data_IF_190136265641
#
_entry.id   IF_190136265641
#
_cell.length_a   1.000
_cell.length_b   1.000
_cell.length_c   1.000
_cell.angle_alpha   90.00
_cell.angle_beta   90.00
_cell.angle_gamma   90.00
#
_symmetry.space_group_name_H-M   'P 1'
#
loop_
_entity.id
_entity.type
_entity.pdbx_description
1 polymer ?
#
# COMPACT_ATOMS: atom_id res chain seq x y z
N UNK A 1 -0.48 31.89 -1.60
CA UNK A 1 -0.05 30.58 -1.36
C UNK A 1 -1.22 29.53 -1.01
N UNK A 2 -2.20 29.36 -1.37
CA UNK A 2 -3.06 28.12 -1.93
C UNK A 2 -2.91 27.53 -3.39
N UNK A 3 -2.26 28.77 -4.47
CA UNK A 3 -1.83 27.57 -5.58
C UNK A 3 -0.69 26.86 -5.53
N UNK A 4 0.59 27.55 -5.04
CA UNK A 4 1.63 27.10 -4.50
C UNK A 4 1.67 25.42 -4.28
N UNK A 5 1.01 25.73 -2.93
CA UNK A 5 0.16 24.08 -2.03
C UNK A 5 0.05 23.37 -3.27
N UNK A 6 -1.27 24.01 -3.92
CA UNK A 6 -2.01 22.87 -4.89
C UNK A 6 -0.92 21.94 -6.27
N UNK A 7 -0.16 23.02 -6.49
CA UNK A 7 1.52 22.69 -7.59
C UNK A 7 1.65 21.79 -7.01
N UNK A 8 2.72 22.27 -5.57
CA UNK A 8 3.07 21.04 -4.93
C UNK A 8 2.45 19.40 -4.54
N UNK A 9 1.49 19.36 -4.30
CA UNK A 9 0.45 18.62 -3.85
C UNK A 9 0.19 18.09 -5.14
N UNK A 10 0.38 18.49 -6.42
CA UNK A 10 0.09 17.71 -7.58
C UNK A 10 1.08 16.59 -7.94
N UNK A 11 2.57 17.69 -7.77
CA UNK A 11 3.94 17.47 -8.05
C UNK A 11 4.12 16.18 -6.67
N UNK A 12 3.71 16.23 -5.42
CA UNK A 12 4.22 15.35 -4.73
C UNK A 12 2.76 13.89 -4.30
N UNK A 13 2.21 14.37 -4.99
CA UNK A 13 1.05 12.96 -5.00
C UNK A 13 1.26 11.92 -5.26
N UNK A 14 2.54 11.47 -5.87
CA UNK A 14 2.93 10.19 -6.63
C UNK A 14 3.91 10.20 -5.27
N UNK A 15 4.49 11.11 -4.50
CA UNK A 15 5.68 10.81 -3.30
C UNK A 15 5.02 9.79 -1.91
N UNK A 16 4.19 9.77 -1.62
CA UNK A 16 3.71 9.33 0.22
C UNK A 16 3.54 7.89 -0.84
N UNK A 17 3.04 7.53 -2.11
CA UNK A 17 3.22 6.38 -2.65
C UNK A 17 4.65 5.23 -2.76
N UNK A 18 5.61 6.35 -3.43
CA UNK A 18 6.91 5.85 -3.89
C UNK A 18 7.78 5.65 -2.39
N UNK A 19 7.81 7.12 -1.62
CA UNK A 19 8.59 7.00 -0.60
C UNK A 19 8.26 6.02 0.93
N UNK A 20 7.43 5.90 1.25
CA UNK A 20 6.38 5.44 1.97
C UNK A 20 5.27 4.76 1.99
N UNK A 21 5.59 3.50 0.99
CA UNK A 21 4.27 2.44 0.96
C UNK A 21 3.96 2.25 2.24
N UNK A 22 4.99 1.41 3.23
CA UNK A 22 4.49 0.82 4.64
C UNK A 22 3.91 2.31 5.45
N UNK A 23 3.54 2.73 4.96
CA UNK A 23 2.59 4.15 6.16
C UNK A 23 1.28 3.96 4.96
N UNK A 24 1.20 4.04 4.02
CA UNK A 24 -0.16 3.78 3.33
C UNK A 24 -0.71 2.76 3.67
N UNK A 25 0.04 1.56 3.43
CA UNK A 25 -0.21 0.25 3.88
C UNK A 25 -1.01 0.09 5.68
N UNK A 26 -0.13 0.73 6.41
CA UNK A 26 -0.60 0.88 7.75
C UNK A 26 -1.81 1.49 7.24
N UNK A 27 -1.68 2.56 6.87
CA UNK A 27 -3.55 3.68 7.05
C UNK A 27 -4.82 2.92 6.59
N UNK A 28 -4.26 2.23 5.07
CA UNK A 28 -5.46 1.00 4.42
C UNK A 28 -5.27 -0.03 5.33
N UNK A 29 -5.01 -0.73 5.91
CA UNK A 29 -5.29 -1.86 7.01
C UNK A 29 -5.97 -1.42 8.07
N UNK A 30 -5.66 -0.64 8.86
CA UNK A 30 -6.47 0.04 9.92
C UNK A 30 -8.09 1.25 9.44
N UNK A 31 -7.83 1.17 8.11
CA UNK A 31 -8.95 1.67 7.58
C UNK A 31 -10.43 0.46 7.96
N UNK A 32 -9.97 -0.63 7.46
CA UNK A 32 -10.49 -1.88 7.11
C UNK A 32 -10.54 -2.69 8.35
N UNK A 33 -9.87 -2.06 9.42
CA UNK A 33 -9.99 -2.67 10.50
C UNK A 33 -8.87 -4.33 10.45
N UNK A 34 -8.07 -4.05 10.15
CA UNK A 34 -6.92 -5.05 10.02
C UNK A 34 -5.84 -5.09 10.93
N UNK A 35 -5.40 -5.99 11.80
CA UNK A 35 -4.38 -5.82 12.02
C UNK A 35 -2.73 -4.90 11.52
N UNK A 36 -2.11 -4.60 12.13
CA UNK A 36 -0.81 -3.72 12.17
C UNK A 36 0.18 -4.50 10.78
N UNK A 37 0.90 -4.35 9.98
CA UNK A 37 1.53 -5.21 9.21
C UNK A 37 2.59 -4.72 9.61
N UNK A 38 3.05 -6.64 9.54
CA UNK A 38 4.59 -6.72 10.48
C UNK A 38 5.32 -7.35 9.24
N UNK A 39 6.60 -6.62 8.55
CA UNK A 39 7.47 -7.26 7.66
C UNK A 39 8.16 -8.71 8.17
N UNK A 40 8.78 -9.55 7.67
CA UNK A 40 9.16 -10.59 7.86
C UNK A 40 9.74 -11.16 6.92
N UNK A 41 11.38 -11.18 7.26
CA UNK A 41 12.34 -11.84 6.53
C UNK A 41 12.02 -13.14 6.05
N UNK A 42 11.35 -13.61 5.00
CA UNK A 42 11.39 -14.87 4.57
C UNK A 42 12.69 -15.69 4.54
N UNK A 43 13.54 -15.28 3.50
CA UNK A 43 14.30 -15.70 2.84
C UNK A 43 15.51 -14.89 2.59
N UNK A 44 16.95 -15.57 2.00
CA UNK A 44 18.19 -15.06 1.91
C UNK A 44 18.89 -15.91 1.43
N UNK A 45 19.06 -15.37 0.28
CA UNK A 45 19.88 -15.91 -0.71
C UNK A 45 21.23 -15.38 -1.09
N UNK A 46 21.93 -16.15 -1.80
CA UNK A 46 23.47 -15.73 -2.32
C UNK A 46 24.54 -14.86 -1.64
N UNK A 47 24.27 -15.22 -0.13
CA UNK A 47 25.44 -14.68 0.81
C UNK A 47 27.01 -13.90 0.13
N UNK A 48 26.82 -15.38 -0.71
CA UNK A 48 28.44 -14.89 -1.04
C UNK A 48 28.93 -14.78 -2.48
N UNK A 49 27.72 -14.18 -3.26
CA UNK A 49 27.76 -13.74 -4.57
C UNK A 49 27.59 -12.33 -4.70
N UNK A 50 27.86 -11.66 -5.08
CA UNK A 50 27.69 -9.73 -5.40
C UNK A 50 26.34 -9.02 -5.66
N UNK A 51 25.57 -10.17 -5.57
CA UNK A 51 23.94 -10.26 -5.59
C UNK A 51 23.39 -10.54 -4.44
N UNK A 52 23.59 -9.96 -3.69
CA UNK A 52 22.67 -10.81 -2.38
C UNK A 52 20.92 -10.28 -2.89
N UNK A 53 20.04 -11.53 -2.47
CA UNK A 53 18.89 -11.15 -3.31
C UNK A 53 17.67 -11.76 -0.74
N UNK A 54 17.32 -10.59 -0.52
CA UNK A 54 16.18 -10.93 0.53
C UNK A 54 14.74 -10.90 -0.39
N UNK A 55 13.73 -11.84 0.34
CA UNK A 55 12.51 -11.81 0.08
C UNK A 55 12.38 -11.75 1.53
N UNK A 56 11.35 -10.58 1.47
CA UNK A 56 10.30 -9.68 2.71
C UNK A 56 9.08 -10.13 2.18
N UNK A 57 8.01 -10.91 3.53
CA UNK A 57 7.16 -10.87 3.29
C UNK A 57 6.50 -9.83 4.33
N UNK A 58 5.05 -9.28 3.79
CA UNK A 58 4.30 -8.23 5.14
C UNK A 58 2.90 -9.16 5.08
N UNK A 59 2.81 -9.71 6.77
CA UNK A 59 1.76 -10.22 6.93
C UNK A 59 0.89 -8.92 8.24
N UNK A 60 -0.30 -9.28 8.32
CA UNK A 60 -0.73 -8.76 8.56
C UNK A 60 -2.54 -10.20 9.55
N UNK A 61 -2.78 -9.89 10.53
CA UNK A 61 -3.44 -10.76 11.06
C UNK A 61 -3.04 -12.70 10.92
N UNK A 62 -1.73 -12.60 11.23
CA UNK A 62 -1.00 -13.72 10.58
C UNK A 62 -1.43 -14.47 9.05
N UNK A 63 -1.79 -13.42 8.27
CA UNK A 63 -1.95 -13.90 6.76
C UNK A 63 -0.88 -13.12 5.87
N UNK A 64 -0.48 -13.85 5.10
CA UNK A 64 0.61 -13.26 4.12
C UNK A 64 0.17 -11.61 3.18
N UNK A 65 0.30 -10.77 3.41
CA UNK A 65 -0.82 -9.92 2.42
C UNK A 65 -0.06 -9.55 1.15
N UNK A 66 1.29 -9.44 1.28
CA UNK A 66 2.15 -9.41 0.18
C UNK A 66 3.55 -9.95 0.32
N UNK A 67 4.53 -10.22 -0.67
CA UNK A 67 5.77 -10.67 -0.77
C UNK A 67 6.29 -9.97 -1.98
N UNK A 68 8.06 -9.78 -1.71
CA UNK A 68 8.44 -9.07 -2.35
C UNK A 68 9.88 -9.43 -2.14
N UNK A 69 11.03 -9.24 -2.99
CA UNK A 69 12.46 -9.68 -3.46
C UNK A 69 12.77 -8.38 -3.50
N UNK A 70 14.14 -8.18 -2.98
CA UNK A 70 14.81 -6.97 -2.81
C UNK A 70 16.23 -7.02 -2.53
N UNK A 71 17.67 -5.97 -3.14
CA UNK A 71 18.74 -5.89 -2.85
C UNK A 71 19.36 -6.13 -1.45
N UNK A 72 18.09 -5.04 -0.85
CA UNK A 72 18.48 -4.62 0.51
C UNK A 72 17.27 -5.05 1.45
N UNK A 73 17.19 -4.92 2.35
CA UNK A 73 15.95 -5.35 3.16
C UNK A 73 15.19 -4.44 3.50
N UNK A 74 15.37 -2.80 3.31
CA UNK A 74 14.83 -1.90 3.22
C UNK A 74 13.53 -1.85 1.92
N UNK A 75 14.46 -2.07 0.38
CA UNK A 75 14.33 -2.20 -0.46
C UNK A 75 13.09 -3.15 -0.54
N UNK A 76 13.31 -4.27 -0.23
CA UNK A 76 11.93 -5.42 -0.20
C UNK A 76 10.81 -5.30 0.74
N UNK A 77 11.31 -4.61 1.49
CA UNK A 77 10.03 -4.31 2.61
C UNK A 77 8.72 -3.23 1.85
N UNK A 78 9.46 -2.48 1.35
CA UNK A 78 8.76 -1.16 0.41
C UNK A 78 8.32 -1.76 -0.95
N UNK A 79 8.79 -2.72 -1.97
CA UNK A 79 8.45 -3.34 -2.76
C UNK A 79 7.46 -4.31 -2.17
N UNK A 80 7.77 -5.33 -1.15
CA UNK A 80 6.93 -6.12 -0.46
C UNK A 80 5.19 -5.06 -0.04
N UNK A 81 5.45 -3.72 0.27
CA UNK A 81 4.20 -3.26 0.64
C UNK A 81 3.60 -2.50 -0.25
N UNK A 82 4.57 -2.22 -1.48
CA UNK A 82 3.68 -1.96 -2.94
C UNK A 82 3.02 -2.94 -3.33
N UNK A 83 3.24 -4.26 -3.18
CA UNK A 83 2.71 -5.59 -3.68
C UNK A 83 1.37 -5.88 -3.21
N UNK A 84 1.57 -5.97 -1.67
CA UNK A 84 0.16 -5.74 -0.34
C UNK A 84 -0.97 -4.63 -0.87
N UNK A 85 -0.13 -3.59 -1.00
CA UNK A 85 -1.45 -2.38 -1.59
C UNK A 85 -2.12 -3.00 -3.17
N UNK A 86 -1.69 -3.56 -4.14
CA UNK A 86 -1.88 -4.06 -5.18
C UNK A 86 -2.79 -4.81 -4.99
N UNK A 87 -2.33 -6.11 -3.92
CA UNK A 87 -3.16 -7.26 -3.21
C UNK A 87 -4.29 -6.92 -2.88
N UNK A 88 -4.45 -5.88 -2.01
CA UNK A 88 -5.51 -5.18 -1.80
C UNK A 88 -6.66 -4.65 -2.28
N UNK A 89 -6.13 -3.82 -3.01
CA UNK A 89 -6.76 -3.33 -4.31
C UNK A 89 -7.36 -3.92 -5.11
N UNK A 90 -7.37 -5.03 -5.27
CA UNK A 90 -6.84 -5.61 -6.36
C UNK A 90 -6.81 -5.18 -8.14
N UNK A 91 -5.61 -4.74 -7.84
CA UNK A 91 -4.99 -4.47 -9.09
C UNK A 91 -4.25 -5.57 -9.32
N UNK A 92 -3.90 -6.21 -10.79
CA UNK A 92 -3.61 -6.99 -11.37
C UNK A 92 -3.39 -6.87 -12.68
N UNK A 93 -2.25 -7.74 -13.29
CA UNK A 93 -1.91 -7.81 -14.36
C UNK A 93 -3.08 -7.86 -15.60
N UNK A 94 -3.43 -8.65 -15.67
CA UNK A 94 -4.73 -9.53 -16.19
C UNK A 94 -5.96 -9.08 -16.26
N UNK A 95 -6.08 -7.98 -15.77
CA UNK A 95 -7.41 -7.57 -15.66
C UNK A 95 -8.25 -7.97 -16.96
N UNK A 96 -9.31 -9.22 -16.93
CA UNK A 96 -10.23 -8.96 -17.43
C UNK A 96 -11.16 -7.33 -18.06
N UNK A 97 -10.90 -7.67 -19.48
CA UNK A 97 -12.22 -6.31 -19.87
C UNK A 97 -13.01 -5.74 -19.69
N UNK A 98 -13.51 -4.34 -19.24
CA UNK A 98 -15.35 -3.96 -18.60
C UNK A 98 -16.17 -4.97 -19.50
N UNK A 99 -16.56 -5.30 -18.60
CA UNK A 99 -18.29 -5.89 -19.69
C UNK A 99 -19.19 -4.33 -20.23
N UNK A 100 -18.97 -4.57 -21.87
CA UNK A 100 -19.61 -3.39 -22.34
C UNK A 100 -21.33 -3.95 -22.34
N UNK A 101 -21.49 -5.23 -22.12
CA UNK A 101 -22.45 -5.64 -22.27
C UNK A 101 -23.00 -6.06 -20.63
N UNK A 102 -23.91 -5.60 -20.51
CA UNK A 102 -24.26 -5.80 -18.90
C UNK A 102 -25.79 -5.08 -18.43
N UNK A 103 -26.51 -5.48 -17.81
CA UNK A 103 -26.99 -4.46 -17.08
C UNK A 103 -26.71 -2.78 -17.14
N UNK A 104 -27.80 -1.78 -16.97
CA UNK A 104 -26.88 -0.69 -17.12
C UNK A 104 -27.22 -0.15 -15.29
N UNK A 105 -25.91 0.34 -14.60
CA UNK A 105 -25.84 0.57 -13.25
C UNK A 105 -25.45 2.08 -13.48
N UNK A 106 -26.11 2.72 -12.60
CA UNK A 106 -26.08 4.04 -12.43
C UNK A 106 -24.76 4.64 -11.90
N UNK A 107 -24.16 5.07 -12.57
CA UNK A 107 -22.87 5.90 -11.67
C UNK A 107 -23.16 6.46 -10.12
N UNK A 108 -24.34 6.86 -10.29
CA UNK A 108 -24.53 7.69 -9.10
C UNK A 108 -24.76 7.01 -7.68
N UNK A 109 -25.46 5.69 -8.02
CA UNK A 109 -25.81 4.84 -7.23
C UNK A 109 -25.00 4.01 -6.23
N UNK A 110 -23.79 4.63 -6.76
CA UNK A 110 -22.38 3.81 -6.41
C UNK A 110 -21.69 4.01 -5.50
N UNK A 111 -21.20 3.52 -4.08
CA UNK A 111 -21.06 4.67 -3.10
C UNK A 111 -19.09 4.80 -3.65
N UNK A 112 -19.02 6.12 -3.71
CA UNK A 112 -17.98 6.61 -3.73
C UNK A 112 -16.41 5.70 -2.80
N UNK A 113 -15.60 5.38 -3.68
CA UNK A 113 -14.33 5.19 -3.10
C UNK A 113 -13.81 5.96 -1.83
N UNK A 114 -12.97 5.16 -0.99
CA UNK A 114 -12.29 6.41 -0.37
C UNK A 114 -11.05 7.19 -1.04
N UNK A 115 -10.80 8.47 -0.17
CA UNK A 115 -9.89 8.99 -0.90
C UNK A 115 -8.30 8.24 -0.23
N UNK A 116 -7.23 8.56 -0.34
CA UNK A 116 -5.78 8.33 0.02
C UNK A 116 -5.95 8.94 1.44
N UNK A 117 -6.38 10.56 1.61
CA UNK A 117 -6.68 10.99 2.86
C UNK A 117 -7.27 10.36 3.80
N UNK A 118 -8.25 9.60 3.55
CA UNK A 118 -8.90 8.86 4.17
C UNK A 118 -7.75 8.09 5.14
N UNK A 119 -7.30 6.60 4.25
CA UNK A 119 -6.26 6.33 4.32
C UNK A 119 -5.23 6.72 5.44
N UNK A 120 -4.76 7.56 5.15
CA UNK A 120 -4.15 8.18 6.28
C UNK A 120 -4.44 9.40 6.95
N UNK A 121 -5.91 9.72 7.05
CA UNK A 121 -6.08 10.28 8.14
C UNK A 121 -6.53 9.21 9.56
N UNK A 122 -6.80 7.71 8.97
CA UNK A 122 -7.25 6.69 9.91
C UNK A 122 -5.53 6.65 10.47
N UNK A 123 -4.45 6.39 10.17
CA UNK A 123 -3.37 6.70 10.76
C UNK A 123 -2.69 7.42 11.83
N UNK A 124 -2.97 8.80 11.93
CA UNK A 124 -3.05 9.96 12.52
C UNK A 124 -3.23 9.92 13.76
N UNK A 125 -5.26 9.47 13.78
CA UNK A 125 -5.78 8.87 14.83
C UNK A 125 -5.37 8.63 15.71
N UNK A 126 -3.87 7.60 15.57
CA UNK A 126 -3.67 6.79 16.69
C UNK A 126 -2.25 7.27 17.20
N UNK A 127 -1.50 8.40 16.48
CA UNK A 127 -0.77 8.67 17.01
C UNK A 127 -1.13 9.51 18.43
N UNK A 128 -2.33 10.36 17.94
CA UNK A 128 -2.74 11.02 19.12
C UNK A 128 -3.02 10.26 20.56
N UNK A 129 -3.64 9.21 20.23
CA UNK A 129 -4.20 8.18 21.18
C UNK A 129 -2.78 7.94 22.05
N UNK A 130 -1.80 7.48 21.59
CA UNK A 130 -0.73 6.67 22.42
C UNK A 130 -0.10 7.95 23.51
N UNK A 131 0.17 9.22 22.71
CA UNK A 131 0.10 10.82 23.56
C UNK A 131 -0.03 10.90 24.74
N UNK A 132 -1.33 10.77 25.04
CA UNK A 132 -2.33 11.01 25.69
C UNK A 132 -2.12 9.63 26.98
#
# INVERSE_FOLDING_TARGET
>A
MTRLLTLEFCSDFPFPLQDEPFRLLSGVLRFYKHGPPEPRLQKQSSMNTLLACYQVGIYSDRQLIGEAPGETIDVAEKEAALQALRNLFGIQDNRPCLPLTGPYIPVDDIPPNPTLEDYLRAEEKIEDKCTS
#
